data_IF_358213505369
#
_entry.id   IF_358213505369
#
_cell.length_a   1.000
_cell.length_b   1.000
_cell.length_c   1.000
_cell.angle_alpha   90.00
_cell.angle_beta   90.00
_cell.angle_gamma   90.00
#
_symmetry.space_group_name_H-M   'P 1'
#
loop_
_entity.id
_entity.type
_entity.pdbx_description
1 polymer ?
#
# COMPACT_ATOMS: atom_id res chain seq x y z
N UNK A 1 9.43 20.91 7.34
CA UNK A 1 8.72 21.10 4.98
C UNK A 1 8.34 21.90 5.16
N UNK A 2 8.64 22.42 3.64
CA UNK A 2 8.22 23.82 3.22
C UNK A 2 6.60 23.27 3.05
N UNK A 3 5.79 24.34 2.46
CA UNK A 3 4.31 24.44 2.00
C UNK A 3 5.00 23.35 0.51
N UNK A 4 5.53 24.17 -0.25
CA UNK A 4 5.56 24.08 -1.80
C UNK A 4 5.94 22.69 -2.07
N UNK A 5 7.45 21.98 -1.19
CA UNK A 5 7.57 20.37 -1.03
C UNK A 5 6.52 19.68 -0.29
N UNK A 6 5.71 19.90 0.29
CA UNK A 6 4.85 19.67 1.20
C UNK A 6 3.46 18.98 0.06
N UNK A 7 3.00 20.17 -0.70
CA UNK A 7 2.09 20.31 -1.56
C UNK A 7 2.76 19.36 -2.79
N UNK A 8 4.05 18.97 -3.17
CA UNK A 8 4.71 18.69 -4.32
C UNK A 8 4.46 17.33 -4.27
N UNK A 9 5.11 16.46 -2.77
CA UNK A 9 5.11 15.02 -2.56
C UNK A 9 3.57 14.41 -2.44
N UNK A 10 2.77 15.34 -1.44
CA UNK A 10 1.49 15.01 -1.21
C UNK A 10 0.55 14.62 -2.64
N UNK A 11 0.48 15.39 -3.60
CA UNK A 11 0.19 15.17 -4.67
C UNK A 11 0.56 13.91 -5.48
N UNK A 12 2.20 14.16 -5.54
CA UNK A 12 2.59 12.81 -6.15
C UNK A 12 1.87 11.44 -5.50
N UNK A 13 1.51 11.23 -4.27
CA UNK A 13 1.24 10.15 -3.49
C UNK A 13 -0.03 10.02 -4.24
N UNK A 14 -0.68 10.78 -3.65
CA UNK A 14 -2.32 10.89 -4.25
C UNK A 14 -2.48 10.74 -5.72
N UNK A 15 -1.47 10.59 -6.64
CA UNK A 15 -1.60 9.85 -7.74
C UNK A 15 -1.26 8.66 -7.83
N UNK A 16 -0.33 8.25 -7.25
CA UNK A 16 -0.03 7.37 -7.40
C UNK A 16 -0.72 5.97 -6.41
N UNK A 17 -1.76 6.50 -5.33
CA UNK A 17 -2.14 5.67 -4.82
C UNK A 17 -3.43 5.61 -6.27
N UNK A 18 -3.56 6.47 -6.72
CA UNK A 18 -4.89 6.64 -7.65
C UNK A 18 -4.88 5.39 -9.04
N UNK A 19 -3.53 5.97 -9.49
CA UNK A 19 -3.15 5.16 -10.61
C UNK A 19 -3.63 3.27 -10.12
N UNK A 20 -2.58 3.07 -8.81
CA UNK A 20 -2.65 1.54 -8.43
C UNK A 20 -3.90 1.03 -8.49
N UNK A 21 -4.97 1.63 -7.54
CA UNK A 21 -6.77 1.69 -7.68
C UNK A 21 -7.19 1.39 -9.03
N UNK A 22 -6.81 2.19 -10.14
CA UNK A 22 -7.43 2.20 -11.14
C UNK A 22 -6.70 0.64 -11.58
N UNK A 23 -5.70 0.00 -11.84
CA UNK A 23 -5.25 -1.37 -11.93
C UNK A 23 -5.46 -2.17 -11.61
N UNK A 24 -5.81 -1.89 -10.04
CA UNK A 24 -6.58 -3.26 -9.70
C UNK A 24 -8.15 -3.11 -9.46
N UNK A 25 -8.71 -2.24 -10.16
CA UNK A 25 -9.84 -1.89 -10.07
C UNK A 25 -10.80 -1.54 -8.54
N UNK A 26 -10.07 -0.53 -8.15
CA UNK A 26 -10.68 -0.16 -6.52
C UNK A 26 -11.29 0.98 -6.67
N UNK A 27 -12.28 0.94 -5.93
CA UNK A 27 -12.62 2.15 -5.11
C UNK A 27 -11.48 3.11 -4.64
N UNK A 28 -11.19 4.56 -5.15
CA UNK A 28 -10.07 5.27 -4.30
C UNK A 28 -10.83 5.49 -2.59
N UNK A 29 -9.72 5.63 -2.01
CA UNK A 29 -9.81 5.50 -0.38
C UNK A 29 -9.54 7.06 0.01
N UNK A 30 -10.06 7.40 0.86
CA UNK A 30 -9.82 8.53 1.58
C UNK A 30 -8.54 8.77 1.57
N UNK A 31 -7.50 10.06 1.48
CA UNK A 31 -5.71 9.88 2.11
C UNK A 31 -6.15 10.79 3.21
N UNK A 32 -5.33 10.57 4.22
CA UNK A 32 -4.98 12.04 4.96
C UNK A 32 -3.20 11.69 5.26
N UNK A 33 -2.66 12.99 5.50
CA UNK A 33 -1.40 13.51 5.50
C UNK A 33 -0.99 13.55 6.98
N UNK A 34 -0.14 12.71 7.92
CA UNK A 34 0.13 12.95 9.51
C UNK A 34 1.41 13.32 9.28
N UNK A 35 1.51 14.40 10.00
CA UNK A 35 2.87 15.01 10.60
C UNK A 35 2.68 15.00 12.30
N UNK A 36 3.43 14.57 13.00
CA UNK A 36 3.81 14.00 14.32
C UNK A 36 4.19 14.87 14.80
N UNK A 37 4.86 15.54 14.20
CA UNK A 37 6.19 16.67 15.26
C UNK A 37 4.88 17.57 15.99
N UNK A 38 4.19 18.36 14.88
CA UNK A 38 3.23 19.57 15.20
C UNK A 38 1.98 18.85 15.25
N UNK A 39 1.76 17.48 15.76
CA UNK A 39 0.54 17.09 15.58
C UNK A 39 -0.61 17.49 14.95
N UNK A 40 -0.39 17.54 13.25
CA UNK A 40 -1.48 17.72 12.50
C UNK A 40 -1.76 16.52 11.33
N UNK A 41 -3.19 17.21 11.23
CA UNK A 41 -3.71 16.15 10.22
C UNK A 41 -4.05 16.96 8.91
N UNK A 42 -3.31 16.49 7.81
CA UNK A 42 -3.90 17.50 6.30
C UNK A 42 -5.15 16.31 5.86
N UNK A 43 -5.72 16.60 5.25
CA UNK A 43 -6.47 16.52 3.97
C UNK A 43 -5.88 16.21 2.55
N UNK A 44 -6.45 15.08 1.70
CA UNK A 44 -5.99 14.97 0.33
C UNK A 44 -5.65 16.42 -0.96
N UNK A 45 -6.42 17.80 -0.29
CA UNK A 45 -6.09 18.86 -1.02
C UNK A 45 -5.02 19.49 -0.14
N UNK A 46 -4.95 18.86 0.94
CA UNK A 46 -3.65 19.88 1.81
C UNK A 46 -4.31 20.40 2.90
N UNK A 47 -5.38 20.77 3.32
CA UNK A 47 -5.92 20.78 4.62
C UNK A 47 -5.98 20.79 5.65
N UNK A 48 -5.52 21.36 6.56
CA UNK A 48 -5.56 20.84 7.89
C UNK A 48 -7.10 20.76 8.62
N UNK A 49 -6.74 19.77 9.03
CA UNK A 49 -8.11 18.77 9.00
C UNK A 49 -8.71 18.91 10.93
N UNK A 50 -9.82 19.29 11.17
CA UNK A 50 -9.73 19.08 13.14
C UNK A 50 -9.93 17.59 13.50
N UNK A 51 -9.36 17.13 14.19
CA UNK A 51 -9.89 15.62 13.71
C UNK A 51 -8.98 15.47 15.43
N UNK A 52 -9.36 14.46 15.80
CA UNK A 52 -9.03 13.63 16.94
C UNK A 52 -7.87 11.88 16.57
N UNK A 53 -6.82 12.56 16.09
CA UNK A 53 -6.18 11.43 15.25
C UNK A 53 -4.89 10.94 16.12
N UNK A 54 -5.11 11.15 17.48
CA UNK A 54 -4.18 10.92 18.68
C UNK A 54 -4.34 8.58 18.35
N UNK A 55 -5.61 8.09 18.19
CA UNK A 55 -5.85 7.00 18.71
C UNK A 55 -4.93 6.69 17.44
N UNK A 56 -5.35 6.97 16.45
CA UNK A 56 -4.63 6.74 14.62
C UNK A 56 -3.04 7.51 14.53
N UNK A 57 -2.64 8.53 14.93
CA UNK A 57 -1.53 9.39 14.27
C UNK A 57 -0.35 8.35 15.05
N UNK A 58 -0.66 7.94 16.26
CA UNK A 58 1.03 7.19 17.03
C UNK A 58 1.23 6.01 16.24
N UNK A 59 0.23 5.44 15.54
CA UNK A 59 0.38 4.17 14.84
C UNK A 59 0.89 4.18 13.56
N UNK A 60 0.80 5.63 12.91
CA UNK A 60 1.31 6.02 11.66
C UNK A 60 2.85 6.07 11.64
N UNK A 61 3.80 4.82 11.12
CA UNK A 61 5.08 4.75 10.97
C UNK A 61 5.76 5.67 9.92
N UNK A 62 5.20 4.57 8.67
CA UNK A 62 5.03 4.77 7.18
C UNK A 62 3.53 5.33 6.97
N UNK A 63 3.21 4.01 5.59
CA UNK A 63 1.53 4.18 5.85
C UNK A 63 0.64 3.13 6.90
N UNK A 64 -0.59 3.77 6.73
CA UNK A 64 -1.38 3.02 7.53
C UNK A 64 -2.78 2.92 6.54
N UNK A 65 -3.37 1.33 6.22
CA UNK A 65 -4.48 1.44 5.51
C UNK A 65 -5.44 0.48 6.85
N UNK A 66 -6.92 1.42 6.63
CA UNK A 66 -7.54 0.86 7.84
C UNK A 66 -8.88 0.22 6.70
N UNK A 67 -8.95 -0.78 6.75
CA UNK A 67 -9.98 -1.37 5.83
C UNK A 67 -11.40 -1.12 6.28
N UNK A 68 -11.55 -1.11 7.50
CA UNK A 68 -13.19 -0.71 8.23
C UNK A 68 -13.63 0.45 7.66
N UNK A 69 -13.11 1.86 7.82
CA UNK A 69 -13.03 3.36 7.05
C UNK A 69 -12.78 3.01 5.67
N UNK A 70 -11.74 2.74 5.45
CA UNK A 70 -11.66 2.44 3.83
C UNK A 70 -10.25 3.97 3.45
N UNK A 71 -9.88 4.15 4.76
CA UNK A 71 -9.15 5.01 4.36
C UNK A 71 -7.23 4.83 4.86
N UNK A 72 -6.75 5.88 4.16
CA UNK A 72 -4.64 5.29 4.20
C UNK A 72 -4.40 7.04 4.84
N UNK A 73 -3.52 6.62 5.80
CA UNK A 73 -2.79 7.50 6.59
C UNK A 73 -1.52 7.56 6.23
N UNK A 74 -0.52 8.60 5.73
CA UNK A 74 0.52 8.73 5.08
C UNK A 74 1.70 9.60 6.08
N UNK A 75 2.54 9.19 6.83
CA UNK A 75 3.43 10.17 7.82
C UNK A 75 3.93 10.68 6.20
N UNK A 76 4.02 11.94 7.19
CA UNK A 76 4.81 13.09 6.01
C UNK A 76 6.41 12.45 6.39
N UNK A 77 6.74 12.21 6.61
CA UNK A 77 8.41 11.89 7.19
C UNK A 77 9.08 10.69 6.24
N UNK A 78 7.99 10.23 5.31
CA UNK A 78 8.48 9.36 3.67
C UNK A 78 8.86 10.46 2.79
N UNK A 79 8.20 12.10 2.91
CA UNK A 79 8.50 13.03 1.80
C UNK A 79 10.15 12.88 1.68
N UNK A 80 11.14 12.05 2.88
CA UNK A 80 12.15 12.62 2.34
C UNK A 80 12.79 11.97 1.86
N UNK A 81 12.39 10.57 1.16
CA UNK A 81 12.90 9.94 0.03
C UNK A 81 11.68 9.48 -1.07
N UNK A 82 11.77 10.08 -1.63
CA UNK A 82 10.41 9.64 -2.89
C UNK A 82 10.39 8.60 -3.55
N UNK A 83 11.55 7.73 -4.10
CA UNK A 83 11.35 6.55 -4.71
C UNK A 83 10.69 5.49 -3.38
N UNK A 84 11.31 6.19 -1.92
CA UNK A 84 10.89 4.79 -1.03
C UNK A 84 8.90 5.21 -0.71
N UNK A 85 8.68 6.09 -0.73
CA UNK A 85 7.39 7.03 -0.63
C UNK A 85 6.75 6.43 -1.80
N UNK A 86 7.02 6.39 -2.32
CA UNK A 86 6.23 5.94 -4.32
C UNK A 86 5.76 4.78 -4.13
N UNK A 87 7.10 4.00 -3.47
CA UNK A 87 6.60 2.30 -3.44
C UNK A 87 5.87 2.05 -2.24
N UNK A 88 6.23 2.44 -1.02
CA UNK A 88 5.01 2.45 0.00
C UNK A 88 4.01 2.72 -0.58
N UNK A 89 3.55 3.72 -1.53
CA UNK A 89 2.33 3.78 -1.78
C UNK A 89 1.71 2.45 -2.86
N UNK A 90 2.36 2.47 -3.52
CA UNK A 90 2.08 1.07 -4.07
C UNK A 90 2.00 -0.27 -3.28
N UNK A 91 2.58 -0.64 -2.60
CA UNK A 91 2.55 -2.01 -1.54
C UNK A 91 1.37 -1.66 -0.78
N UNK A 92 0.84 -0.17 -0.37
CA UNK A 92 -0.21 0.18 0.48
C UNK A 92 -1.41 -0.79 -0.53
N UNK A 93 -1.47 -0.12 -1.56
CA UNK A 93 -2.85 -0.18 -2.47
C UNK A 93 -2.66 -1.74 -3.07
N UNK A 94 -1.70 -2.30 -3.38
CA UNK A 94 -1.74 -3.56 -3.46
C UNK A 94 -2.12 -4.58 -1.88
N UNK A 95 -1.86 -4.11 -0.66
CA UNK A 95 -1.98 -4.64 0.53
C UNK A 95 -3.77 -4.25 0.76
N UNK A 96 -4.68 -3.28 0.34
CA UNK A 96 -5.84 -2.96 0.25
C UNK A 96 -6.61 -3.86 -1.32
N UNK A 97 -5.87 -3.97 -2.06
CA UNK A 97 -6.41 -5.14 -2.73
C UNK A 97 -6.47 -6.85 -2.25
N UNK A 98 -5.42 -7.32 -1.60
CA UNK A 98 -5.81 -8.34 -1.22
C UNK A 98 -6.27 -8.24 0.17
N UNK A 99 -6.96 -7.25 0.95
CA UNK A 99 -7.94 -7.14 1.84
C UNK A 99 -8.83 -7.41 1.94
N UNK A 100 -9.36 -6.68 0.16
CA UNK A 100 -10.85 -6.82 -0.61
C UNK A 100 -11.34 -8.22 -1.00
N UNK A 101 -10.07 -9.27 -1.61
CA UNK A 101 -10.05 -10.04 -2.01
C UNK A 101 -10.44 -11.08 -1.13
N UNK A 102 -9.60 -11.19 0.43
CA UNK A 102 -9.98 -12.30 1.39
C UNK A 102 -11.42 -11.94 2.12
N UNK A 103 -11.57 -10.27 2.12
CA UNK A 103 -13.41 -10.27 2.80
C UNK A 103 -14.26 -10.72 1.61
N UNK A 104 -13.97 -10.54 0.60
CA UNK A 104 -15.07 -10.82 -0.54
C UNK A 104 -15.00 -12.61 -0.25
N UNK A 105 -14.00 -13.10 -0.23
CA UNK A 105 -14.15 -14.59 -0.09
C UNK A 105 -14.82 -15.02 1.53
N UNK A 106 -14.71 -14.16 2.31
CA UNK A 106 -15.41 -14.76 4.01
C UNK A 106 -16.99 -13.97 3.43
N UNK A 107 -17.28 -13.61 3.00
CA UNK A 107 -18.73 -13.08 2.40
C UNK A 107 -19.18 -13.94 1.18
N UNK A 108 -18.66 -14.84 0.58
CA UNK A 108 -18.88 -15.80 -0.72
C UNK A 108 -18.69 -15.25 -1.98
N UNK A 109 -18.35 -13.68 -2.05
CA UNK A 109 -18.36 -12.80 -3.35
C UNK A 109 -17.70 -13.23 -4.09
N UNK A 110 -17.55 -13.31 -5.51
CA UNK A 110 -16.51 -13.33 -6.72
C UNK A 110 -15.59 -12.84 -5.97
N UNK A 111 -14.23 -13.56 -6.96
CA UNK A 111 -13.24 -13.15 -6.66
C UNK A 111 -12.26 -12.79 -7.70
N UNK A 112 -11.23 -11.98 -8.14
CA UNK A 112 -10.43 -11.20 -9.38
C UNK A 112 -9.36 -12.61 -9.12
N UNK A 113 -9.21 -12.98 -8.14
CA UNK A 113 -8.16 -14.04 -7.70
C UNK A 113 -7.96 -15.08 -7.78
N UNK A 114 -7.60 -16.58 -7.80
CA UNK A 114 -7.69 -17.39 -7.78
C UNK A 114 -8.21 -17.93 -6.14
N UNK A 115 -8.75 -19.18 -5.89
CA UNK A 115 -8.97 -19.33 -4.67
C UNK A 115 -7.69 -19.76 -3.94
N UNK A 116 -6.68 -20.14 -4.52
CA UNK A 116 -5.60 -20.88 -3.55
C UNK A 116 -5.04 -19.24 -3.33
N UNK A 117 -4.54 -18.52 -4.08
CA UNK A 117 -4.00 -17.08 -3.96
C UNK A 117 -4.83 -16.39 -2.81
N UNK A 118 -6.25 -16.37 -2.43
CA UNK A 118 -7.04 -15.68 -1.99
C UNK A 118 -6.62 -16.46 -0.35
N UNK A 119 -6.95 -17.66 -0.37
CA UNK A 119 -6.04 -18.39 0.72
C UNK A 119 -5.06 -17.91 1.42
N UNK A 120 -3.77 -18.03 0.78
CA UNK A 120 -2.36 -17.71 1.34
C UNK A 120 -2.77 -16.39 1.70
N UNK A 121 -3.09 -15.36 1.43
CA UNK A 121 -3.42 -13.76 2.05
C UNK A 121 -4.29 -13.97 3.27
N UNK A 122 -5.36 -14.64 3.01
CA UNK A 122 -6.06 -14.98 4.21
C UNK A 122 -5.22 -15.60 5.05
N UNK A 123 -4.50 -16.56 5.31
CA UNK A 123 -3.69 -17.42 5.73
C UNK A 123 -3.12 -16.24 6.89
N UNK A 124 -2.42 -15.34 5.70
CA UNK A 124 -1.33 -14.36 6.30
C UNK A 124 -1.78 -13.54 7.01
N UNK A 125 -3.25 -12.74 6.93
CA UNK A 125 -3.35 -11.58 7.40
C UNK A 125 -4.28 -11.88 8.80
N UNK A 126 -4.89 -13.49 8.74
CA UNK A 126 -5.70 -13.39 10.07
C UNK A 126 -5.45 -14.84 10.40
N UNK A 127 -5.04 -15.80 10.46
CA UNK A 127 -4.43 -17.08 10.73
C UNK A 127 -3.35 -17.17 11.54
N UNK A 128 -2.04 -15.88 10.78
CA UNK A 128 -0.41 -16.05 11.19
C UNK A 128 -0.73 -14.72 12.60
N UNK A 129 -1.56 -14.58 13.17
CA UNK A 129 -1.72 -13.24 14.10
C UNK A 129 -0.68 -13.57 15.18
N UNK A 130 -0.07 -14.73 15.42
CA UNK A 130 0.99 -14.38 16.87
C UNK A 130 1.89 -15.24 15.94
N UNK A 131 2.47 -15.76 15.26
CA UNK A 131 3.73 -16.23 14.48
C UNK A 131 4.45 -15.32 13.83
N UNK A 132 5.87 -15.34 13.75
CA UNK A 132 7.08 -14.50 13.17
C UNK A 132 7.31 -15.11 12.39
N UNK A 133 6.81 -14.57 10.95
CA UNK A 133 7.45 -15.46 9.42
C UNK A 133 8.85 -15.15 9.51
N UNK A 134 9.21 -15.92 9.70
CA UNK A 134 10.83 -16.41 8.82
C UNK A 134 11.33 -16.47 7.18
N UNK A 135 11.37 -15.02 6.94
CA UNK A 135 11.58 -14.91 5.46
C UNK A 135 10.43 -13.35 4.63
N UNK A 136 10.58 -13.57 3.82
CA UNK A 136 9.44 -12.78 2.98
C UNK A 136 7.77 -13.57 2.85
N UNK A 137 6.79 -13.17 3.60
CA UNK A 137 5.77 -14.14 3.81
C UNK A 137 4.80 -13.94 2.03
N UNK A 138 3.65 -14.47 1.63
CA UNK A 138 3.24 -14.45 0.05
C UNK A 138 2.54 -13.19 -0.14
N UNK A 139 2.64 -12.45 0.97
CA UNK A 139 1.67 -11.14 1.00
C UNK A 139 2.62 -10.32 0.55
N UNK A 140 3.96 -10.15 1.40
CA UNK A 140 4.79 -9.25 1.46
C UNK A 140 5.42 -9.31 -0.21
N UNK A 141 5.76 -10.71 -0.78
CA UNK A 141 6.31 -10.67 -1.99
C UNK A 141 5.16 -10.16 -2.90
N UNK A 142 4.54 -10.21 -2.77
CA UNK A 142 2.77 -9.68 -3.95
C UNK A 142 3.30 -8.03 -3.85
N UNK A 143 3.08 -7.69 -2.53
CA UNK A 143 3.52 -6.11 -2.61
C UNK A 143 4.58 -5.77 -3.04
N UNK A 144 5.57 -6.39 -2.91
CA UNK A 144 6.62 -5.79 -3.43
C UNK A 144 6.92 -6.04 -5.05
N UNK A 145 6.82 -7.27 -4.93
CA UNK A 145 6.66 -7.66 -6.80
C UNK A 145 5.24 -6.40 -7.77
N UNK A 146 4.08 -6.63 -6.98
CA UNK A 146 3.52 -5.15 -7.69
C UNK A 146 3.86 -3.82 -7.72
N UNK A 147 4.65 -3.38 -6.69
CA UNK A 147 5.48 -1.78 -6.96
C UNK A 147 6.36 -2.13 -7.46
N UNK A 148 7.30 -2.94 -7.89
CA UNK A 148 8.38 -3.12 -8.92
C UNK A 148 7.73 -2.57 -10.49
N UNK A 149 7.09 -3.59 -11.07
CA UNK A 149 5.88 -3.09 -11.97
C UNK A 149 5.16 -1.90 -11.46
N UNK A 150 4.27 -1.03 -10.89
CA UNK A 150 3.98 0.45 -11.17
C UNK A 150 5.21 1.43 -11.16
N UNK A 151 6.58 1.29 -10.26
CA UNK A 151 7.52 2.25 -10.52
C UNK A 151 8.40 1.86 -12.21
N UNK A 152 8.06 0.89 -12.50
CA UNK A 152 8.48 0.84 -14.16
C UNK A 152 7.47 1.09 -14.94
N UNK A 153 5.98 1.21 -15.12
CA UNK A 153 4.73 1.45 -15.39
C UNK A 153 4.71 3.24 -15.49
N UNK A 154 4.68 3.12 -14.76
CA UNK A 154 4.94 4.65 -14.12
C UNK A 154 5.56 5.76 -13.93
N UNK A 155 7.30 5.54 -13.57
CA UNK A 155 7.95 6.54 -13.49
C UNK A 155 8.87 6.13 -13.91
N UNK A 156 9.07 5.20 -15.08
CA UNK A 156 10.36 4.33 -15.67
C UNK A 156 11.57 3.82 -14.65
N UNK A 157 10.95 3.52 -13.61
CA UNK A 157 12.28 3.41 -12.54
C UNK A 157 12.21 2.15 -12.71
N UNK A 158 13.62 1.35 -12.31
CA UNK A 158 13.83 0.06 -11.74
C UNK A 158 14.64 0.04 -10.80
N UNK A 159 13.85 -0.82 -9.76
CA UNK A 159 13.73 -0.98 -8.49
C UNK A 159 14.25 -2.65 -8.38
N UNK A 160 15.25 -3.19 -7.29
CA UNK A 160 15.06 -4.62 -6.90
C UNK A 160 15.29 -4.11 -5.07
N UNK A 161 14.34 -5.62 -5.03
CA UNK A 161 14.91 -6.07 -3.34
C UNK A 161 15.71 -7.19 -3.39
N UNK A 162 16.59 -6.87 -2.22
CA UNK A 162 17.66 -7.64 -1.94
C UNK A 162 17.44 -8.91 -1.50
N UNK A 163 16.46 -8.71 -0.38
CA UNK A 163 16.15 -10.07 0.58
C UNK A 163 14.67 -10.67 -0.40
N UNK A 164 14.51 -11.24 -1.33
CA UNK A 164 13.88 -11.43 -2.17
C UNK A 164 13.85 -13.51 -1.86
N UNK A 165 13.76 -13.48 -0.78
CA UNK A 165 14.22 -15.07 -0.49
C UNK A 165 12.72 -15.76 -0.70
N UNK A 166 11.95 -15.32 -1.31
CA UNK A 166 10.43 -15.96 -1.28
C UNK A 166 10.63 -17.26 -2.53
N UNK A 167 10.03 -18.30 -2.11
CA UNK A 167 10.43 -19.31 -3.31
C UNK A 167 9.95 -19.31 -4.72
N UNK A 168 8.71 -18.60 -4.75
CA UNK A 168 8.50 -18.46 -6.00
C UNK A 168 8.51 -17.17 -6.61
N UNK A 169 9.31 -16.32 -6.76
CA UNK A 169 9.72 -15.09 -6.23
C UNK A 169 9.33 -14.22 -8.28
N UNK A 170 10.30 -15.29 -8.75
CA UNK A 170 10.37 -14.77 -10.18
C UNK A 170 9.45 -15.20 -11.10
N UNK A 171 8.57 -16.11 -10.89
CA UNK A 171 6.96 -16.54 -10.89
C UNK A 171 6.43 -15.32 -10.79
N UNK A 172 6.19 -15.12 -9.42
CA UNK A 172 5.36 -14.05 -9.43
C UNK A 172 5.49 -12.67 -9.86
N UNK A 173 6.96 -12.37 -10.13
CA UNK A 173 7.31 -11.07 -11.01
C UNK A 173 7.08 -11.18 -12.42
N UNK A 174 6.70 -12.26 -12.31
CA UNK A 174 6.63 -12.46 -13.94
C UNK A 174 5.33 -12.29 -14.32
N UNK A 175 4.56 -12.80 -13.67
CA UNK A 175 3.11 -13.22 -13.63
C UNK A 175 2.45 -11.26 -13.88
N UNK A 176 2.92 -10.81 -12.66
CA UNK A 176 2.40 -9.27 -11.86
C UNK A 176 2.93 -8.62 -13.42
N UNK A 177 4.46 -8.38 -13.84
CA UNK A 177 4.69 -8.09 -15.42
C UNK A 177 3.63 -8.44 -16.65
N UNK A 178 2.91 -9.16 -16.51
CA UNK A 178 2.17 -9.65 -17.68
C UNK A 178 0.98 -9.24 -17.34
N UNK A 179 0.26 -8.81 -16.10
CA UNK A 179 -1.22 -8.36 -15.48
C UNK A 179 -0.82 -6.96 -15.76
N UNK A 180 0.01 -6.11 -15.93
CA UNK A 180 -0.03 -4.64 -15.22
C UNK A 180 0.75 -3.78 -16.24
N UNK A 181 2.16 -4.54 -16.62
CA UNK A 181 3.30 -3.76 -17.57
C UNK A 181 2.54 -4.10 -18.92
#
# INVERSE_FOLDING_TARGET
LILEEFNKKRILCNIAIKKACMELNLKLPEIYYVQLDDIKLFDQDGNIVSYDYRDVGYKVKSILFIPKEYVIYINVDLFQNEINMLVKCYQTARQMYHTIQVYNQLQSKELSESTTTVNQWRYCYIERKNSKPSGITPVQADMMAFSIVMMQKYHFINIEFKDNDYFSWESLLKDMKSRYL
#
